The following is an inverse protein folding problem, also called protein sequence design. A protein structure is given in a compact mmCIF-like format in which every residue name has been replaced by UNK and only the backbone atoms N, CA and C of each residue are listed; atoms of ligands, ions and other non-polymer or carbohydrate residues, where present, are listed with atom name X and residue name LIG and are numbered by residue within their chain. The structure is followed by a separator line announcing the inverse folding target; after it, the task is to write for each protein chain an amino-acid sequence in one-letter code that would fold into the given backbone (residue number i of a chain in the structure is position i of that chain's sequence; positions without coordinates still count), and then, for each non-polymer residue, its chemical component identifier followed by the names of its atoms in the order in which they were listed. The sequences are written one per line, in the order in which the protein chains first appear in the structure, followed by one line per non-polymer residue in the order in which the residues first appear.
data_IF_018726497498
#
_entry.id   IF_018726497498
#
_cell.length_a   1.000
_cell.length_b   1.000
_cell.length_c   1.000
_cell.angle_alpha   90.00
_cell.angle_beta   90.00
_cell.angle_gamma   90.00
#
_symmetry.space_group_name_H-M   'P 1'
#
loop_
_entity.id
_entity.type
_entity.pdbx_description
1 polymer ?
#
# COMPACT_ATOMS: atom_id res chain seq x y z
N UNK A 1 6.31 -15.30 -50.15
CA UNK A 1 7.58 -15.29 -49.57
C UNK A 1 6.95 -14.55 -48.01
N UNK A 2 7.12 -14.64 -46.95
CA UNK A 2 6.22 -13.92 -45.38
C UNK A 2 8.13 -13.64 -45.00
N UNK A 3 7.97 -12.47 -44.55
CA UNK A 3 9.25 -11.58 -43.47
C UNK A 3 8.95 -11.81 -42.09
N UNK A 4 9.24 -12.82 -41.49
CA UNK A 4 8.81 -13.15 -39.83
C UNK A 4 9.74 -11.60 -39.71
N UNK A 5 9.37 -10.84 -39.23
CA UNK A 5 9.80 -9.72 -38.05
C UNK A 5 10.25 -10.55 -36.57
N UNK A 6 10.67 -9.93 -36.13
CA UNK A 6 11.03 -10.72 -34.85
C UNK A 6 11.51 -9.25 -34.27
N UNK A 7 10.04 -8.91 -33.73
CA UNK A 7 10.42 -7.59 -32.58
C UNK A 7 10.25 -7.95 -30.87
N UNK A 8 11.79 -8.54 -31.30
CA UNK A 8 12.50 -8.17 -29.29
C UNK A 8 12.15 -6.87 -28.89
N UNK A 9 10.67 -6.72 -27.37
CA UNK A 9 10.57 -6.23 -26.67
C UNK A 9 11.71 -6.70 -25.97
N UNK A 10 12.78 -5.91 -25.96
CA UNK A 10 13.52 -5.43 -24.14
C UNK A 10 13.04 -5.48 -23.22
N UNK A 11 13.44 -6.44 -22.36
CA UNK A 11 12.91 -5.80 -20.83
C UNK A 11 13.59 -4.75 -20.24
N UNK A 12 13.23 -3.61 -20.23
CA UNK A 12 13.31 -2.20 -18.90
C UNK A 12 13.56 -2.93 -18.08
N UNK A 13 14.55 -3.27 -17.48
CA UNK A 13 15.27 -3.40 -16.25
C UNK A 13 14.91 -2.14 -15.37
N UNK A 14 13.62 -1.86 -14.79
CA UNK A 14 13.69 -0.89 -13.68
C UNK A 14 14.17 -1.71 -12.23
N UNK A 15 15.27 -2.16 -11.91
CA UNK A 15 15.86 -3.01 -11.00
C UNK A 15 16.14 -1.32 -10.04
N UNK A 16 15.32 -1.45 -9.20
CA UNK A 16 15.27 -1.34 -7.73
C UNK A 16 15.07 -2.80 -7.27
N UNK A 17 15.83 -3.83 -6.50
CA UNK A 17 15.58 -4.74 -5.91
C UNK A 17 14.99 -4.31 -4.08
N UNK A 18 14.02 -4.17 -3.82
CA UNK A 18 13.61 -3.55 -2.94
C UNK A 18 13.50 -4.53 -1.91
N UNK A 19 14.41 -3.52 -0.60
CA UNK A 19 14.57 -5.05 0.29
C UNK A 19 13.29 -5.61 0.33
N UNK A 20 13.46 -6.81 0.43
CA UNK A 20 12.31 -7.97 1.37
C UNK A 20 11.94 -7.47 2.53
N UNK A 21 12.64 -6.85 3.37
CA UNK A 21 12.47 -6.76 5.33
C UNK A 21 13.08 -5.22 4.53
N UNK A 22 12.56 -4.76 5.62
CA UNK A 22 13.09 -2.76 5.78
C UNK A 22 13.91 -2.94 7.04
N UNK A 23 13.82 -4.15 7.83
CA UNK A 23 14.80 -4.79 8.79
C UNK A 23 15.75 -5.38 8.63
N UNK A 24 16.70 -5.04 7.53
CA UNK A 24 17.95 -5.84 7.04
C UNK A 24 18.44 -4.48 7.10
N UNK A 25 17.95 -3.22 6.74
CA UNK A 25 19.48 -2.15 7.65
C UNK A 25 18.88 -1.98 8.83
N UNK A 26 19.89 -1.24 10.05
CA UNK A 26 19.35 -0.64 11.26
C UNK A 26 18.06 0.41 10.85
N UNK A 27 17.85 0.51 11.71
CA UNK A 27 16.67 1.20 11.87
C UNK A 27 16.82 2.75 13.20
N UNK A 28 16.48 3.74 13.12
CA UNK A 28 16.97 4.93 13.46
C UNK A 28 16.07 5.55 14.81
N UNK A 29 15.94 4.56 16.17
CA UNK A 29 14.76 4.69 17.03
C UNK A 29 15.09 5.64 18.41
N UNK A 30 14.39 6.54 18.39
CA UNK A 30 14.01 7.55 19.55
C UNK A 30 13.13 7.47 20.18
N UNK A 31 13.86 7.07 21.82
CA UNK A 31 13.58 6.40 22.82
C UNK A 31 12.66 7.89 23.63
N UNK A 32 12.60 9.23 23.45
CA UNK A 32 11.84 10.05 23.62
C UNK A 32 12.53 11.11 25.00
N UNK A 33 13.82 10.78 25.34
CA UNK A 33 14.72 10.94 26.39
C UNK A 33 15.84 12.12 25.54
N UNK A 34 15.47 12.14 24.45
CA UNK A 34 16.63 12.97 23.56
C UNK A 34 17.63 12.39 23.11
N UNK A 35 17.90 10.96 23.33
CA UNK A 35 18.74 9.77 22.32
C UNK A 35 18.21 9.36 21.47
N UNK A 36 18.58 9.80 20.47
CA UNK A 36 17.97 8.72 18.87
C UNK A 36 19.34 7.69 18.92
N UNK A 37 19.00 6.20 19.16
CA UNK A 37 20.01 5.31 18.62
C UNK A 37 19.74 4.13 17.31
N UNK A 38 20.67 3.55 16.43
CA UNK A 38 20.40 2.93 15.41
C UNK A 38 20.12 1.60 15.98
N UNK A 39 19.41 0.79 16.32
CA UNK A 39 19.03 -0.34 16.60
C UNK A 39 18.32 -1.41 15.28
N UNK A 40 19.19 -3.05 15.52
CA UNK A 40 18.49 -3.77 14.65
C UNK A 40 17.28 -4.68 15.04
N UNK A 41 16.50 -4.81 14.26
CA UNK A 41 15.12 -5.91 14.81
C UNK A 41 14.98 -6.40 15.64
N UNK A 42 16.33 -7.33 16.69
CA UNK A 42 16.23 -7.95 17.13
C UNK A 42 16.06 -6.70 18.61
N UNK A 43 16.87 -5.71 18.53
CA UNK A 43 16.73 -4.86 19.80
C UNK A 43 15.10 -3.54 19.71
N UNK A 44 15.08 -4.14 18.64
CA UNK A 44 13.71 -2.81 18.61
C UNK A 44 12.45 -3.89 19.12
N UNK A 45 12.31 -5.44 18.97
CA UNK A 45 11.64 -6.04 19.21
C UNK A 45 12.03 -6.35 21.08
N UNK A 46 12.87 -5.87 21.63
CA UNK A 46 13.08 -6.08 22.68
C UNK A 46 12.49 -4.97 23.54
N UNK A 47 12.16 -3.94 23.16
CA UNK A 47 11.76 -2.72 23.51
C UNK A 47 10.43 -2.55 23.30
N UNK A 48 9.82 -3.40 22.57
CA UNK A 48 8.24 -4.24 22.13
C UNK A 48 7.95 -5.13 23.98
N UNK A 49 9.24 -6.04 24.06
CA UNK A 49 9.15 -7.17 24.53
C UNK A 49 9.05 -6.61 25.87
N UNK A 50 9.59 -5.44 26.26
CA UNK A 50 9.82 -4.90 27.40
C UNK A 50 8.96 -3.40 27.88
N UNK A 51 8.03 -3.54 26.84
CA UNK A 51 7.49 -2.76 26.87
C UNK A 51 7.48 -0.98 27.19
N UNK A 52 8.83 -0.41 26.32
CA UNK A 52 8.98 0.12 26.52
C UNK A 52 8.41 1.39 25.37
N UNK A 53 8.12 2.49 25.33
CA UNK A 53 8.06 3.55 24.10
C UNK A 53 8.80 3.95 23.35
N UNK A 54 8.87 4.03 21.78
CA UNK A 54 9.93 4.03 21.36
C UNK A 54 8.56 4.77 19.65
N UNK A 55 9.90 5.58 19.27
CA UNK A 55 9.42 6.02 17.79
C UNK A 55 10.39 5.39 16.57
N UNK A 56 9.59 5.01 15.53
CA UNK A 56 11.17 5.17 14.55
C UNK A 56 10.96 6.69 13.46
N UNK A 57 12.37 6.59 13.04
CA UNK A 57 12.26 8.32 12.86
C UNK A 57 13.18 7.87 11.17
N UNK A 58 13.59 6.90 11.00
CA UNK A 58 14.42 6.71 10.08
C UNK A 58 14.29 7.81 8.84
N UNK A 59 13.00 7.46 8.46
CA UNK A 59 12.79 8.12 7.22
C UNK A 59 11.79 9.30 7.72
N UNK A 60 11.63 9.77 9.07
CA UNK A 60 11.06 11.52 9.00
C UNK A 60 12.05 12.47 7.77
N UNK A 61 10.86 12.78 6.75
CA UNK A 61 11.50 13.99 5.96
C UNK A 61 11.25 14.82 7.15
N UNK A 62 11.85 16.07 6.52
CA UNK A 62 11.51 17.47 7.06
C UNK A 62 10.18 17.38 7.47
N UNK A 63 9.51 18.18 8.74
CA UNK A 63 8.18 18.08 9.36
C UNK A 63 7.46 19.80 8.16
N UNK A 64 6.83 18.99 7.75
CA UNK A 64 5.88 19.99 6.80
C UNK A 64 4.71 20.88 8.14
N UNK A 65 5.13 21.58 8.61
CA UNK A 65 4.29 22.18 8.86
C UNK A 65 2.99 22.53 8.28
N UNK A 66 1.91 21.26 8.68
CA UNK A 66 0.58 21.74 7.96
C UNK A 66 -0.35 22.64 7.98
N UNK A 67 -0.01 23.79 7.52
CA UNK A 67 -1.15 24.72 7.57
C UNK A 67 -2.71 24.25 7.44
N UNK A 68 -3.60 24.51 8.61
CA UNK A 68 -4.77 23.96 8.71
C UNK A 68 -5.74 24.64 8.35
N UNK A 69 -5.58 25.46 6.42
CA UNK A 69 -6.43 25.92 5.78
C UNK A 69 -8.10 25.23 6.21
N UNK A 70 -9.01 25.85 6.86
CA UNK A 70 -10.07 25.21 7.24
C UNK A 70 -11.15 25.69 5.68
N UNK A 71 -10.86 25.36 4.73
CA UNK A 71 -11.68 25.48 3.46
C UNK A 71 -13.31 24.70 3.99
N UNK A 72 -14.35 26.04 4.46
CA UNK A 72 -15.17 25.61 4.58
C UNK A 72 -16.21 24.91 3.69
N UNK A 73 -15.96 23.29 3.12
CA UNK A 73 -16.84 23.13 2.26
C UNK A 73 -18.21 23.15 2.40
N UNK A 74 -18.76 24.26 1.24
CA UNK A 74 -20.23 24.23 0.95
C UNK A 74 -20.81 22.30 0.81
N UNK A 75 -21.75 22.18 1.74
CA UNK A 75 -23.00 20.81 1.54
C UNK A 75 -23.71 21.12 0.59
N UNK A 76 -24.07 20.30 -0.45
CA UNK A 76 -25.54 20.47 -0.36
C UNK A 76 -26.32 20.21 0.04
N UNK A 77 -27.55 20.88 0.58
CA UNK A 77 -28.65 20.91 1.15
C UNK A 77 -29.72 19.69 0.87
N UNK A 78 -30.06 19.27 -0.88
CA UNK A 78 -30.50 18.35 -1.50
C UNK A 78 -29.35 17.38 -1.88
N UNK A 79 -30.35 16.14 -2.09
CA UNK A 79 -29.75 14.70 -2.56
C UNK A 79 -30.16 15.27 -4.50
N UNK A 80 -29.20 15.20 -5.27
CA UNK A 80 -29.96 15.88 -6.59
C UNK A 80 -29.40 14.33 -7.73
N UNK A 81 -28.47 13.48 -7.16
CA UNK A 81 -28.22 12.12 -8.14
C UNK A 81 -29.01 10.71 -8.21
N UNK A 82 -29.93 10.80 -7.33
CA UNK A 82 -31.24 9.88 -6.84
C UNK A 82 -31.23 9.04 -8.12
N UNK A 83 -31.59 9.57 -9.80
CA UNK A 83 -31.78 9.23 -10.79
C UNK A 83 -30.96 8.32 -11.77
N UNK A 84 -29.55 8.85 -11.00
CA UNK A 84 -28.39 7.88 -11.18
C UNK A 84 -28.11 6.71 -10.11
N UNK A 85 -27.92 7.15 -9.32
CA UNK A 85 -27.84 5.99 -7.52
C UNK A 85 -28.67 5.06 -7.79
N UNK A 86 -30.13 5.29 -7.86
CA UNK A 86 -30.64 4.36 -7.97
C UNK A 86 -31.06 3.17 -8.96
N UNK A 87 -30.81 3.33 -10.07
CA UNK A 87 -30.04 2.31 -11.04
C UNK A 87 -28.93 1.33 -10.38
N UNK A 88 -27.63 2.07 -9.86
CA UNK A 88 -26.92 0.94 -9.47
C UNK A 88 -27.03 0.40 -8.66
N UNK A 89 -27.92 1.05 -7.47
CA UNK A 89 -27.82 0.53 -6.21
C UNK A 89 -28.58 -1.24 -6.71
N UNK A 90 -29.40 -1.09 -7.82
CA UNK A 90 -30.30 -2.63 -8.00
C UNK A 90 -28.84 -3.80 -9.18
N UNK A 91 -27.85 -3.09 -9.12
CA UNK A 91 -26.77 -4.23 -9.73
C UNK A 91 -25.70 -4.08 -8.40
N UNK A 92 -25.93 -3.82 -7.18
CA UNK A 92 -24.76 -4.27 -6.14
C UNK A 92 -25.21 -5.60 -5.61
N UNK A 93 -24.28 -6.01 -5.98
CA UNK A 93 -23.70 -7.88 -5.39
C UNK A 93 -22.85 -8.03 -4.43
N UNK A 94 -23.15 -9.37 -3.02
CA UNK A 94 -22.27 -9.32 -2.66
C UNK A 94 -21.35 -10.44 -2.97
N UNK A 95 -21.40 -10.91 -4.14
CA UNK A 95 -20.72 -12.22 -5.00
C UNK A 95 -18.72 -11.51 -4.64
N UNK A 96 -18.79 -10.15 -5.03
CA UNK A 96 -17.35 -9.84 -5.23
C UNK A 96 -16.48 -9.50 -4.08
N UNK A 97 -17.27 -8.95 -3.20
CA UNK A 97 -16.68 -8.29 -1.45
C UNK A 97 -16.45 -10.08 -1.06
N UNK A 98 -17.69 -10.96 -1.38
CA UNK A 98 -17.03 -12.13 -0.62
C UNK A 98 -15.94 -12.84 -1.28
N UNK A 99 -15.74 -13.19 -2.31
CA UNK A 99 -14.50 -13.44 -2.99
C UNK A 99 -13.58 -13.13 -2.47
N UNK A 100 -13.38 -11.59 -2.79
CA UNK A 100 -12.28 -10.67 -2.20
C UNK A 100 -12.07 -11.16 -0.68
N UNK A 101 -12.46 -10.86 0.00
CA UNK A 101 -12.37 -11.26 0.80
C UNK A 101 -12.31 -12.96 1.80
N UNK A 102 -12.39 -13.67 0.93
CA UNK A 102 -12.47 -15.19 1.21
C UNK A 102 -10.60 -15.56 1.19
N UNK A 103 -10.60 -14.55 0.00
CA UNK A 103 -8.95 -14.52 -0.38
C UNK A 103 -8.17 -13.95 0.14
N UNK A 104 -8.49 -12.60 0.62
CA UNK A 104 -7.58 -12.06 1.66
C UNK A 104 -7.26 -12.49 3.16
N UNK A 105 -8.37 -13.47 3.77
CA UNK A 105 -8.30 -14.14 4.44
C UNK A 105 -8.14 -15.72 4.76
N UNK A 106 -7.39 -15.71 3.52
CA UNK A 106 -6.74 -17.27 3.28
C UNK A 106 -5.50 -17.18 3.87
N UNK A 107 -4.52 -16.21 3.57
CA UNK A 107 -3.37 -15.78 3.97
C UNK A 107 -3.28 -16.07 5.54
N UNK A 108 -2.33 -16.27 5.60
CA UNK A 108 -1.74 -16.15 7.44
C UNK A 108 -1.60 -15.25 8.07
N UNK A 109 -1.20 -14.00 7.52
CA UNK A 109 -0.90 -12.49 7.69
C UNK A 109 -0.91 -11.54 7.20
N UNK A 110 -1.13 -10.58 6.77
CA UNK A 110 -0.94 -9.56 5.82
C UNK A 110 -0.62 -7.93 6.27
N UNK A 111 0.75 -8.81 6.69
CA UNK A 111 2.07 -7.93 7.71
C UNK A 111 2.43 -7.17 6.42
N UNK A 112 2.62 -5.70 6.36
CA UNK A 112 3.43 -4.88 5.72
C UNK A 112 4.66 -4.92 5.12
N UNK A 113 5.50 -5.91 5.92
CA UNK A 113 7.03 -6.22 6.11
C UNK A 113 7.40 -7.92 5.46
N UNK A 114 6.14 -8.44 5.35
CA UNK A 114 6.28 -9.94 5.75
C UNK A 114 5.95 -10.47 3.64
N UNK A 115 6.41 -11.62 3.45
CA UNK A 115 5.80 -12.05 1.89
C UNK A 115 4.50 -12.47 2.07
N UNK A 116 3.28 -12.79 2.71
CA UNK A 116 2.12 -12.96 2.85
C UNK A 116 1.63 -11.50 2.20
N UNK A 117 2.40 -10.57 3.40
CA UNK A 117 1.83 -8.82 2.55
C UNK A 117 1.78 -8.79 0.98
N UNK A 118 3.05 -8.80 0.89
CA UNK A 118 3.58 -8.60 -0.30
C UNK A 118 1.89 -9.58 -1.00
N UNK A 119 1.98 -10.71 -1.17
CA UNK A 119 1.62 -11.20 -2.11
C UNK A 119 0.01 -11.26 -2.10
N UNK A 120 -0.63 -10.84 -0.58
CA UNK A 120 -1.78 -10.23 -0.84
C UNK A 120 -1.90 -8.81 -1.38
N UNK A 121 -1.04 -7.89 -1.18
CA UNK A 121 -1.46 -6.59 -2.00
C UNK A 121 -0.81 -7.01 -3.22
N UNK A 122 -0.21 -7.95 -3.81
CA UNK A 122 -0.48 -7.87 -5.49
C UNK A 122 -1.39 -9.04 -6.17
N UNK A 123 -2.50 -9.17 -5.25
CA UNK A 123 -3.60 -10.22 -5.54
C UNK A 123 -4.83 -8.94 -5.20
N UNK A 124 -4.52 -8.20 -4.80
CA UNK A 124 -5.83 -7.00 -4.54
C UNK A 124 -5.54 -6.02 -6.04
N UNK A 125 -4.12 -5.66 -6.38
CA UNK A 125 -3.84 -4.99 -7.53
C UNK A 125 -3.97 -5.16 -8.72
N UNK A 126 -4.20 -6.98 -8.93
CA UNK A 126 -4.69 -7.81 -10.20
C UNK A 126 -6.32 -7.67 -10.22
N UNK A 127 -6.63 -8.07 -8.95
CA UNK A 127 -8.22 -7.41 -9.02
C UNK A 127 -8.83 -6.73 -9.32
N UNK A 128 -8.23 -5.19 -8.66
CA UNK A 128 -8.32 -3.84 -9.31
C UNK A 128 -8.25 -3.67 -10.71
N UNK A 129 -7.09 -3.94 -11.34
CA UNK A 129 -6.53 -3.97 -12.43
C UNK A 129 -7.56 -4.21 -13.58
N UNK A 130 -8.14 -5.63 -12.96
CA UNK A 130 -9.16 -6.55 -13.59
C UNK A 130 -10.71 -5.75 -13.80
N UNK A 131 -11.01 -5.40 -12.84
CA UNK A 131 -12.37 -4.63 -12.63
C UNK A 131 -12.33 -3.22 -13.36
N UNK A 132 -11.29 -3.01 -13.41
CA UNK A 132 -11.02 -1.63 -14.06
C UNK A 132 -11.16 -1.83 -15.67
N UNK A 133 -10.27 -3.07 -16.15
CA UNK A 133 -10.26 -3.50 -17.54
C UNK A 133 -9.69 -2.40 -18.20
N UNK A 134 -10.85 -1.85 -19.64
CA UNK A 134 -10.63 -0.82 -20.50
C UNK A 134 -11.48 0.55 -19.73
N UNK A 135 -11.48 0.75 -18.59
CA UNK A 135 -12.50 1.83 -18.49
C UNK A 135 -11.21 2.68 -17.18
N UNK A 136 -10.11 2.00 -17.34
CA UNK A 136 -8.89 2.99 -16.42
C UNK A 136 -7.83 2.46 -16.18
N UNK A 137 -6.82 3.59 -15.40
CA UNK A 137 -5.69 2.30 -15.26
C UNK A 137 -5.11 2.29 -13.93
N UNK A 138 -4.42 1.39 -13.44
CA UNK A 138 -3.69 1.44 -11.89
C UNK A 138 -2.25 1.68 -12.16
N UNK A 139 -1.73 2.71 -11.24
CA UNK A 139 -0.47 2.22 -11.36
C UNK A 139 0.36 1.87 -9.89
N UNK A 140 1.76 1.36 -10.54
CA UNK A 140 2.19 1.15 -8.85
C UNK A 140 2.94 2.62 -8.08
N UNK A 141 3.18 2.61 -7.26
CA UNK A 141 4.26 4.17 -6.49
C UNK A 141 4.92 3.39 -6.13
N UNK A 142 5.97 4.27 -6.40
CA UNK A 142 7.60 3.44 -5.72
C UNK A 142 7.44 4.28 -4.12
N UNK A 143 8.16 2.72 -2.78
CA UNK A 143 8.20 3.03 -1.39
C UNK A 143 8.86 1.89 -1.13
N UNK A 144 9.33 2.06 0.00
CA UNK A 144 10.76 1.17 0.61
C UNK A 144 9.62 -0.25 0.64
N UNK A 145 8.52 -0.40 1.30
CA UNK A 145 8.13 -2.08 1.68
C UNK A 145 7.73 -2.70 0.32
N UNK A 146 7.79 -3.77 1.30
CA UNK A 146 7.60 -5.14 0.00
C UNK A 146 6.22 -4.91 -0.70
N UNK A 147 5.04 -4.41 0.35
CA UNK A 147 3.40 -4.83 -0.84
C UNK A 147 3.74 -3.72 -1.87
N UNK A 148 3.24 -4.21 -2.68
CA UNK A 148 2.15 -2.96 -3.82
C UNK A 148 1.69 -2.13 -3.69
N UNK A 149 1.92 -0.82 -3.56
CA UNK A 149 1.23 0.43 -3.22
C UNK A 149 0.83 1.21 -5.10
#
# INVERSE_FOLDING_TARGET
MVKLSSLVWGALAVGHVVSKDIYADKRRISLGTGSDVWMDEAEIHALVRNNQRFRDITDMGPQVERSRASNMSVFPTKVTQQAVVNPLLRQVSDTVPQNVLRNLTSFHNRYYNGDFGRQSSEYLFQTVSTILGKHGQVTRFAHKFPQSS
#
